data_IF_609906286805
#
_entry.id   IF_609906286805
#
_cell.length_a   1.000
_cell.length_b   1.000
_cell.length_c   1.000
_cell.angle_alpha   90.00
_cell.angle_beta   90.00
_cell.angle_gamma   90.00
#
_symmetry.space_group_name_H-M   'P 1'
#
loop_
_entity.id
_entity.type
_entity.pdbx_description
1 polymer ?
#
# COMPACT_ATOMS: atom_id res chain seq x y z
N UNK A 1 15.09 -27.02 21.12
CA UNK A 1 16.11 -26.52 20.32
C UNK A 1 15.34 -24.80 20.08
N UNK A 2 15.68 -23.41 20.32
CA UNK A 2 14.77 -22.36 19.93
C UNK A 2 16.17 -21.62 18.99
N UNK A 3 15.41 -21.26 18.07
CA UNK A 3 16.38 -20.50 16.63
C UNK A 3 16.47 -18.93 17.72
N UNK A 4 17.97 -18.88 17.50
CA UNK A 4 18.22 -17.23 17.82
C UNK A 4 17.54 -15.88 16.79
N UNK A 5 16.54 -15.30 17.47
CA UNK A 5 16.01 -14.43 16.47
C UNK A 5 16.52 -13.04 16.17
N UNK A 6 17.81 -13.08 17.40
CA UNK A 6 18.32 -12.07 17.21
C UNK A 6 18.81 -11.01 16.17
N UNK A 7 19.11 -11.34 15.02
CA UNK A 7 19.95 -10.67 13.59
C UNK A 7 18.10 -10.18 13.14
N UNK A 8 17.28 -11.60 13.06
CA UNK A 8 15.99 -10.75 12.55
C UNK A 8 15.81 -9.58 13.27
N UNK A 9 15.80 -9.62 14.50
CA UNK A 9 15.01 -8.16 15.31
C UNK A 9 16.10 -7.19 14.95
N UNK A 10 17.38 -6.93 14.96
CA UNK A 10 18.11 -6.12 14.81
C UNK A 10 18.02 -5.45 13.17
N UNK A 11 17.81 -5.81 12.12
CA UNK A 11 17.07 -5.51 10.63
C UNK A 11 15.63 -5.16 10.78
N UNK A 12 14.60 -5.26 11.92
CA UNK A 12 13.57 -4.86 11.90
C UNK A 12 13.43 -4.19 12.77
N UNK A 13 13.94 -3.60 13.94
CA UNK A 13 14.00 -2.30 14.83
C UNK A 13 14.35 -1.29 14.00
N UNK A 14 15.12 -0.95 13.01
CA UNK A 14 14.90 0.44 12.46
C UNK A 14 13.94 0.75 11.92
N UNK A 15 13.03 -0.83 11.19
CA UNK A 15 11.76 -0.15 10.42
C UNK A 15 10.80 -0.27 11.43
N UNK A 16 10.66 -0.06 12.45
CA UNK A 16 9.29 -0.30 13.44
C UNK A 16 9.43 1.33 14.33
N UNK A 17 10.81 1.87 14.61
CA UNK A 17 11.23 3.37 14.72
C UNK A 17 10.66 3.83 14.25
N UNK A 18 11.29 4.03 12.90
CA UNK A 18 11.13 4.88 12.04
C UNK A 18 9.61 5.04 11.27
N UNK A 19 8.72 4.16 11.75
CA UNK A 19 6.98 3.97 11.13
C UNK A 19 6.19 4.43 12.70
N UNK A 20 7.06 4.49 13.90
CA UNK A 20 6.53 5.07 15.02
C UNK A 20 6.73 6.65 14.41
N UNK A 21 7.77 7.64 14.14
CA UNK A 21 7.63 8.70 13.88
C UNK A 21 7.20 9.00 12.52
N UNK A 22 6.65 8.45 12.17
CA UNK A 22 5.63 8.97 11.18
C UNK A 22 4.33 8.62 11.28
N UNK A 23 4.06 7.72 11.97
CA UNK A 23 2.38 8.15 12.73
C UNK A 23 2.24 8.94 13.93
N UNK A 24 3.56 9.24 14.83
CA UNK A 24 3.33 10.47 15.77
C UNK A 24 3.31 11.86 14.73
N UNK A 25 2.19 11.99 16.59
CA UNK A 25 1.54 13.68 15.87
C UNK A 25 2.62 14.91 15.73
N UNK A 26 3.38 15.02 16.76
CA UNK A 26 4.27 15.52 16.67
C UNK A 26 5.59 16.04 15.58
N UNK A 27 6.32 16.65 14.82
CA UNK A 27 6.95 16.57 13.31
C UNK A 27 7.88 16.52 14.43
N UNK A 28 8.84 15.37 14.29
CA UNK A 28 10.15 15.45 13.99
C UNK A 28 10.83 15.02 12.93
N UNK A 29 10.83 15.65 11.72
CA UNK A 29 11.28 15.31 11.07
C UNK A 29 13.20 14.99 10.47
N UNK A 30 13.90 15.73 11.85
CA UNK A 30 14.96 15.13 12.28
C UNK A 30 15.06 13.85 12.27
N UNK A 31 14.36 13.29 13.06
CA UNK A 31 14.39 11.99 13.97
C UNK A 31 14.22 11.17 12.78
N UNK A 32 13.22 11.73 11.56
CA UNK A 32 13.31 10.64 10.86
C UNK A 32 13.99 10.37 9.34
N UNK A 33 14.75 12.25 9.22
CA UNK A 33 15.94 12.01 8.37
C UNK A 33 17.33 11.38 8.76
N UNK A 34 17.14 11.20 10.12
CA UNK A 34 18.28 10.47 10.81
C UNK A 34 18.46 9.14 10.35
N UNK A 35 17.45 8.43 10.56
CA UNK A 35 17.38 6.88 10.10
C UNK A 35 16.87 6.96 8.21
N UNK A 36 18.51 6.44 7.83
CA UNK A 36 18.31 6.32 6.50
C UNK A 36 18.18 4.91 6.28
N UNK A 37 16.93 4.90 5.06
CA UNK A 37 17.01 3.90 4.60
C UNK A 37 17.28 3.63 3.21
N UNK A 38 18.37 4.12 2.33
CA UNK A 38 18.91 3.70 1.53
C UNK A 38 19.74 2.80 1.16
N UNK A 39 20.20 1.81 2.20
CA UNK A 39 20.43 1.00 2.61
C UNK A 39 19.86 -0.18 2.21
N UNK A 40 18.18 -0.16 3.16
CA UNK A 40 17.62 -0.83 3.21
C UNK A 40 17.49 -2.08 2.06
N UNK A 41 17.17 -3.41 2.55
CA UNK A 41 16.75 -4.49 1.32
C UNK A 41 15.31 -4.08 1.00
N UNK A 42 14.27 -4.74 0.16
CA UNK A 42 13.22 -5.10 0.10
C UNK A 42 12.48 -5.36 0.96
N UNK A 43 12.69 -6.38 1.53
CA UNK A 43 12.17 -7.11 2.90
C UNK A 43 12.18 -5.96 4.00
N UNK A 44 12.67 -5.69 4.41
CA UNK A 44 13.14 -4.47 5.53
C UNK A 44 11.76 -2.91 4.81
N UNK A 45 11.78 -2.63 3.73
CA UNK A 45 11.03 -1.88 3.15
C UNK A 45 9.36 -2.41 3.25
N UNK A 46 9.11 -3.41 2.98
CA UNK A 46 7.98 -4.58 3.24
C UNK A 46 7.75 -4.49 4.26
N UNK A 47 8.52 -4.65 5.60
CA UNK A 47 8.18 -4.84 6.57
C UNK A 47 7.94 -3.16 7.04
N UNK A 48 8.93 -2.32 6.60
CA UNK A 48 8.32 -0.85 7.10
C UNK A 48 6.92 -0.80 6.49
N UNK A 49 6.66 -0.55 5.75
CA UNK A 49 5.16 -0.31 5.36
C UNK A 49 4.11 -1.39 5.92
N UNK A 50 4.66 -2.19 6.45
CA UNK A 50 3.40 -3.50 6.81
C UNK A 50 3.06 -2.25 8.40
N UNK A 51 4.07 -1.85 8.91
CA UNK A 51 4.04 -1.50 10.32
C UNK A 51 3.45 0.01 10.26
N UNK A 52 3.57 0.62 8.79
CA UNK A 52 3.09 2.26 8.37
C UNK A 52 1.48 1.53 7.92
N UNK A 53 1.20 0.55 7.62
CA UNK A 53 -0.05 0.10 7.07
C UNK A 53 -0.97 -0.14 8.65
N UNK A 54 -0.26 -0.61 9.45
CA UNK A 54 -1.55 -1.01 10.86
C UNK A 54 -1.57 0.81 11.70
N UNK A 55 -0.36 1.44 11.15
CA UNK A 55 -0.74 2.87 12.07
C UNK A 55 -1.04 3.91 10.88
N UNK A 56 -1.83 3.59 9.96
CA UNK A 56 -2.71 4.32 9.47
C UNK A 56 -4.15 4.02 9.29
N UNK A 57 -4.82 5.31 9.38
CA UNK A 57 -4.40 6.51 8.69
C UNK A 57 -3.27 7.32 9.69
N UNK A 58 -2.08 8.07 9.17
CA UNK A 58 -0.89 8.95 9.49
C UNK A 58 -1.47 10.38 9.43
N UNK A 59 -0.88 11.29 10.60
CA UNK A 59 -1.43 12.53 10.12
C UNK A 59 -1.27 13.42 8.92
N UNK A 60 -2.05 14.24 9.01
CA UNK A 60 -2.31 14.77 7.61
C UNK A 60 -1.04 15.02 6.52
N UNK A 61 -0.83 15.23 5.74
CA UNK A 61 0.64 15.56 4.73
C UNK A 61 1.66 14.73 4.82
N UNK A 62 1.66 13.81 5.72
CA UNK A 62 2.77 12.70 5.98
C UNK A 62 2.91 11.61 5.19
N UNK A 63 2.09 11.23 4.20
CA UNK A 63 2.01 10.39 3.08
C UNK A 63 2.73 11.18 1.77
N UNK A 64 2.13 12.39 1.72
CA UNK A 64 2.97 13.44 0.55
C UNK A 64 3.96 13.25 1.43
N UNK A 65 4.60 13.65 2.27
CA UNK A 65 6.23 14.02 2.86
C UNK A 65 7.04 12.64 2.37
N UNK A 66 6.73 10.87 2.85
CA UNK A 66 6.86 9.78 2.95
C UNK A 66 7.04 9.92 0.79
N UNK A 67 6.27 10.50 0.61
CA UNK A 67 6.21 10.03 -1.20
C UNK A 67 7.60 10.79 -1.71
N UNK A 68 7.60 11.67 -1.30
CA UNK A 68 9.11 12.89 -1.63
C UNK A 68 10.45 11.86 -0.98
N UNK A 69 10.12 11.66 0.41
CA UNK A 69 11.21 11.20 0.83
C UNK A 69 11.83 10.32 0.58
N UNK A 70 11.40 8.83 0.17
CA UNK A 70 11.46 7.69 -0.23
C UNK A 70 10.86 7.54 -1.72
N UNK A 71 11.76 8.20 -2.44
CA UNK A 71 11.59 7.72 -4.17
C UNK A 71 11.62 6.17 -4.57
N UNK A 72 12.03 5.44 -3.60
CA UNK A 72 12.56 4.44 -3.97
C UNK A 72 10.93 3.29 -3.24
N UNK A 73 10.37 3.99 -2.49
CA UNK A 73 9.25 3.23 -2.42
C UNK A 73 8.13 3.58 -3.28
N UNK A 74 7.56 5.54 -3.40
CA UNK A 74 7.29 5.34 -3.94
C UNK A 74 6.64 5.20 -5.47
N UNK A 75 8.19 5.39 -6.11
CA UNK A 75 8.19 5.02 -7.61
C UNK A 75 8.51 3.61 -7.58
N UNK A 76 8.76 3.14 -6.60
CA UNK A 76 8.65 1.47 -6.72
C UNK A 76 8.37 0.72 -8.21
N UNK A 77 8.95 -0.22 -8.79
CA UNK A 77 8.09 -1.24 -9.77
C UNK A 77 7.98 -2.63 -9.07
N UNK A 78 8.65 -2.83 -8.13
CA UNK A 78 8.63 -3.56 -7.13
C UNK A 78 7.07 -4.21 -6.46
N UNK A 79 6.22 -4.89 -7.23
CA UNK A 79 4.85 -5.77 -6.90
C UNK A 79 4.33 -5.42 -5.45
N UNK A 80 5.74 -6.22 -4.49
CA UNK A 80 5.43 -6.12 -2.72
C UNK A 80 5.38 -4.72 -2.49
N UNK A 81 6.17 -3.71 -2.47
CA UNK A 81 5.96 -2.17 -2.42
C UNK A 81 5.06 -1.92 -2.49
N UNK A 82 4.85 -1.95 -4.23
CA UNK A 82 3.98 -1.21 -4.71
C UNK A 82 2.07 -1.53 -4.07
N UNK A 83 2.15 -2.64 -3.87
CA UNK A 83 0.82 -3.15 -3.19
C UNK A 83 0.84 -2.44 -1.96
N UNK A 84 1.79 -2.25 -0.90
CA UNK A 84 1.80 -1.99 0.24
C UNK A 84 1.07 -0.14 0.24
N UNK A 85 2.13 0.33 -0.87
CA UNK A 85 1.94 1.53 -0.97
C UNK A 85 0.73 2.19 -1.74
N UNK A 86 -0.09 1.36 -2.30
CA UNK A 86 -1.47 1.68 -2.94
C UNK A 86 -1.99 2.04 -1.23
N UNK A 87 -2.00 0.06 -1.20
CA UNK A 87 -2.93 0.76 0.41
C UNK A 87 -3.00 1.61 1.39
N UNK A 88 -2.04 1.89 1.48
CA UNK A 88 -1.30 2.75 2.08
C UNK A 88 -1.56 4.41 1.80
N UNK A 89 -1.63 4.92 0.72
CA UNK A 89 -2.30 5.67 -0.26
C UNK A 89 -3.71 5.70 -0.23
N UNK A 90 -4.58 4.65 -0.37
CA UNK A 90 -5.94 4.43 -0.15
C UNK A 90 -6.91 4.94 1.42
N UNK A 91 -5.68 3.83 2.56
CA UNK A 91 -6.02 4.23 3.84
C UNK A 91 -6.10 5.65 4.42
N UNK A 92 -5.18 6.14 3.87
CA UNK A 92 -4.99 7.75 3.97
C UNK A 92 -5.71 8.75 3.60
N UNK A 93 -6.69 8.63 2.33
CA UNK A 93 -7.16 8.65 1.96
C UNK A 93 -6.45 10.16 0.46
N UNK A 94 -4.94 9.98 0.33
CA UNK A 94 -4.22 10.71 -0.14
C UNK A 94 -4.38 10.59 -2.02
N UNK A 95 -5.48 11.07 -2.07
CA UNK A 95 -5.62 12.05 -3.66
C UNK A 95 -4.59 11.50 -4.86
N UNK A 96 -3.72 12.65 -4.43
CA UNK A 96 -2.38 12.47 -5.30
C UNK A 96 -1.89 11.40 -5.52
N UNK A 97 -2.32 10.39 -4.86
CA UNK A 97 -1.21 8.85 -5.08
C UNK A 97 -2.92 7.63 -6.13
N UNK A 98 -3.39 8.34 -6.34
CA UNK A 98 -4.88 7.43 -7.38
C UNK A 98 -4.45 6.88 -8.10
N UNK A 99 -3.78 8.39 -8.70
CA UNK A 99 -2.78 7.43 -10.63
C UNK A 99 -2.13 6.32 -10.18
N UNK A 100 -1.38 6.14 -9.14
CA UNK A 100 -0.59 5.25 -9.08
C UNK A 100 -1.22 3.74 -8.32
N UNK A 101 -2.14 4.07 -7.99
CA UNK A 101 -3.18 2.66 -7.54
C UNK A 101 -3.69 2.44 -9.02
N UNK A 102 -4.57 3.09 -9.70
CA UNK A 102 -4.89 2.69 -10.82
C UNK A 102 -3.61 2.26 -11.73
N UNK A 103 -2.17 3.01 -11.97
CA UNK A 103 -1.43 2.38 -13.07
C UNK A 103 -1.10 1.07 -12.41
N UNK A 104 -1.29 0.45 -10.95
CA UNK A 104 -0.78 -0.67 -10.49
C UNK A 104 -1.75 -1.77 -10.73
N UNK A 105 -3.00 -1.60 -10.50
CA UNK A 105 -3.74 -2.34 -11.42
C UNK A 105 -3.89 -2.28 -12.83
N UNK A 106 -3.82 -1.91 -13.86
CA UNK A 106 -3.56 -1.59 -15.02
C UNK A 106 -2.60 -2.81 -15.35
N UNK A 107 -1.40 -2.85 -14.17
CA UNK A 107 0.07 -3.53 -14.47
C UNK A 107 -0.57 -5.25 -13.96
N UNK A 108 -1.39 -5.27 -13.01
CA UNK A 108 -1.18 -6.63 -12.03
C UNK A 108 -2.81 -7.13 -12.25
N UNK A 109 -2.78 -8.45 -12.73
CA UNK A 109 -4.30 -9.69 -12.51
C UNK A 109 -4.17 -10.34 -11.63
N UNK A 110 -2.74 -10.39 -10.40
CA UNK A 110 -2.96 -11.90 -9.72
C UNK A 110 -3.62 -11.39 -8.49
N UNK A 111 -4.68 -12.74 -7.91
CA UNK A 111 -5.48 -12.03 -6.71
C UNK A 111 -4.98 -11.49 -5.45
N UNK A 112 -3.22 -11.94 -5.22
CA UNK A 112 -2.46 -11.15 -4.12
C UNK A 112 -2.23 -9.84 -3.99
N UNK A 113 -2.21 -9.32 -5.42
CA UNK A 113 -2.30 -7.95 -5.18
C UNK A 113 -3.72 -7.27 -5.88
N UNK A 114 -4.75 -7.78 -6.70
CA UNK A 114 -5.47 -7.49 -6.86
C UNK A 114 -6.51 -6.67 -5.97
N UNK A 115 -7.19 -8.49 -4.75
CA UNK A 115 -8.19 -8.60 -4.23
C UNK A 115 -7.93 -6.84 -2.92
N UNK A 116 -6.73 -7.10 -2.35
CA UNK A 116 -6.23 -6.35 -1.25
C UNK A 116 -6.50 -4.98 -1.77
N UNK A 117 -6.30 -4.58 -2.80
CA UNK A 117 -6.60 -3.13 -3.07
C UNK A 117 -8.02 -2.87 -3.70
N UNK A 118 -8.64 -3.92 -4.25
CA UNK A 118 -10.20 -3.48 -4.41
C UNK A 118 -11.18 -3.13 -3.48
N UNK A 119 -10.49 -4.12 -2.24
CA UNK A 119 -11.00 -4.45 -0.88
C UNK A 119 -10.86 -3.10 -0.39
N UNK A 120 -9.56 -2.20 -0.27
CA UNK A 120 -9.22 -1.07 0.33
C UNK A 120 -9.78 0.27 -0.31
N UNK A 121 -9.85 0.24 -1.73
CA UNK A 121 -11.14 1.49 -2.30
C UNK A 121 -12.17 1.23 -1.66
N UNK A 122 -13.04 -0.21 -1.88
CA UNK A 122 -14.34 0.22 -1.28
C UNK A 122 -14.77 0.06 0.02
N UNK A 123 -13.33 0.01 1.22
CA UNK A 123 -13.46 0.70 2.54
C UNK A 123 -13.18 2.05 2.19
N UNK A 124 -12.60 3.28 1.57
CA UNK A 124 -12.12 4.49 1.62
C UNK A 124 -13.59 5.16 1.51
N UNK A 125 -12.83 6.11 1.07
CA UNK A 125 -14.01 7.59 0.55
C UNK A 125 -14.27 7.15 -0.65
N UNK A 126 -15.57 8.15 -1.13
CA UNK A 126 -15.98 8.09 -2.67
C UNK A 126 -15.07 8.20 -3.53
N UNK A 127 -14.59 8.99 -3.62
CA UNK A 127 -13.55 9.10 -5.04
C UNK A 127 -12.72 7.83 -4.68
N UNK A 128 -12.27 6.92 -3.71
CA UNK A 128 -11.78 5.68 -3.74
C UNK A 128 -13.03 4.56 -4.39
N UNK A 129 -13.88 4.59 -3.86
CA UNK A 129 -14.95 3.91 -4.55
C UNK A 129 -15.67 4.15 -5.97
N UNK A 130 -15.27 5.43 -6.35
CA UNK A 130 -15.35 5.69 -7.61
C UNK A 130 -14.41 5.11 -8.82
N UNK A 131 -13.23 5.61 -8.22
CA UNK A 131 -11.90 4.74 -8.64
C UNK A 131 -12.03 2.94 -9.13
N UNK A 132 -12.26 2.11 -7.91
CA UNK A 132 -12.67 1.12 -8.01
C UNK A 132 -13.79 0.50 -9.40
N UNK A 133 -14.57 1.14 -9.45
CA UNK A 133 -15.53 0.91 -10.74
C UNK A 133 -15.08 1.76 -11.88
N UNK A 134 -14.41 2.55 -12.12
CA UNK A 134 -13.47 2.89 -13.34
C UNK A 134 -12.56 1.93 -13.75
N UNK A 135 -11.68 1.45 -12.76
CA UNK A 135 -10.59 0.53 -12.82
C UNK A 135 -11.10 -0.45 -14.01
N UNK A 136 -12.15 -1.30 -13.21
CA UNK A 136 -12.38 -2.40 -13.18
C UNK A 136 -13.32 -2.20 -14.46
N UNK A 137 -14.07 -1.51 -14.99
CA UNK A 137 -14.31 -1.16 -16.26
C UNK A 137 -13.53 -1.15 -17.39
N UNK A 138 -12.16 -0.37 -17.02
CA UNK A 138 -11.49 -0.11 -17.98
C UNK A 138 -10.39 -1.55 -18.26
N UNK A 139 -10.34 -2.51 -16.88
CA UNK A 139 -9.18 -3.79 -16.84
C UNK A 139 -10.25 -5.01 -16.47
N UNK A 140 -11.38 -5.09 -16.59
CA UNK A 140 -12.51 -6.47 -15.66
C UNK A 140 -12.02 -7.81 -16.94
N UNK A 141 -12.12 -6.94 -18.07
CA UNK A 141 -12.12 -8.12 -19.37
C UNK A 141 -10.42 -8.72 -19.69
N UNK A 142 -9.73 -8.02 -19.05
CA UNK A 142 -8.39 -8.72 -19.20
C UNK A 142 -8.04 -9.47 -18.00
N UNK A 143 -8.50 -9.20 -16.88
CA UNK A 143 -8.74 -10.35 -15.79
C UNK A 143 -8.97 -11.42 -16.06
N UNK A 144 -8.29 -12.44 -15.40
CA UNK A 144 -8.84 -14.32 -15.19
C UNK A 144 -10.13 -14.43 -14.34
N UNK A 145 -11.14 -14.81 -15.30
CA UNK A 145 -12.50 -14.98 -14.60
C UNK A 145 -12.86 -15.13 -13.46
N UNK A 146 -12.05 -15.86 -12.68
CA UNK A 146 -11.64 -15.87 -11.02
C UNK A 146 -10.94 -14.77 -10.10
N UNK A 147 -10.80 -14.11 -10.58
CA UNK A 147 -10.20 -12.50 -10.28
C UNK A 147 -11.62 -11.47 -10.83
N UNK A 148 -11.89 -11.83 -12.15
CA UNK A 148 -12.94 -10.78 -12.31
C UNK A 148 -14.06 -11.09 -11.35
N UNK A 149 -14.44 -12.16 -11.31
CA UNK A 149 -15.93 -12.71 -9.95
C UNK A 149 -15.85 -12.14 -8.71
N UNK A 150 -14.26 -12.29 -8.09
CA UNK A 150 -14.07 -11.95 -6.76
C UNK A 150 -13.97 -10.21 -7.03
N UNK A 151 -13.47 -9.51 -7.84
CA UNK A 151 -14.07 -8.11 -7.99
C UNK A 151 -15.05 -7.50 -8.30
N UNK A 152 -16.38 -8.57 -8.89
CA UNK A 152 -17.43 -8.24 -9.26
C UNK A 152 -18.11 -8.48 -7.38
N UNK A 153 -17.73 -9.26 -6.69
CA UNK A 153 -18.27 -9.33 -5.29
C UNK A 153 -17.84 -8.40 -4.84
N UNK A 154 -16.96 -8.01 -4.53
CA UNK A 154 -16.12 -6.96 -3.88
C UNK A 154 -17.00 -5.34 -4.05
N UNK A 155 -17.16 -5.09 -5.62
CA UNK A 155 -17.97 -4.10 -5.68
C UNK A 155 -19.83 -3.99 -5.76
N UNK A 156 -20.12 -5.07 -4.92
CA UNK A 156 -21.06 -5.31 -5.49
C UNK A 156 -22.40 -5.90 -6.33
N UNK A 157 -21.32 -6.00 -7.69
CA UNK A 157 -22.34 -6.05 -9.06
C UNK A 157 -21.88 -8.02 -8.53
N UNK A 158 -23.73 -8.32 -8.79
CA UNK A 158 -24.69 -9.60 -8.64
C UNK A 158 -23.32 -10.42 -9.91
N UNK A 159 -23.27 -11.46 -9.30
CA UNK A 159 -22.45 -12.54 -10.75
C UNK A 159 -23.83 -13.41 -10.83
N UNK A 160 -25.12 -12.98 -10.80
CA UNK A 160 -26.20 -13.97 -11.53
C UNK A 160 -26.60 -13.02 -13.00
N UNK A 161 -26.12 -13.51 -13.64
CA UNK A 161 -26.55 -13.49 -15.30
C UNK A 161 -25.18 -13.85 -15.97
N UNK A 162 -25.09 -15.11 -16.33
CA UNK A 162 -24.15 -15.67 -17.69
C UNK A 162 -24.89 -16.99 -17.87
#
# INVERSE_FOLDING_TARGET
YLPDLSPGEELMKPAEKLAELWAFPDHNMEAIRALDISAWKTYQLVYFLDNILKKSPLPDGRVEKMSILYPKISKAQNAELRLRWSQIVLKNNHEAGFDKVKDFLHSQGKQKYTLPIYRAMMSGSETAQALAMEVFLSTGSQLHVNVQNYVKKILGLNTEEI
#
